data_IF_899665692533
#
_entry.id   IF_899665692533
#
_cell.length_a   1.000
_cell.length_b   1.000
_cell.length_c   1.000
_cell.angle_alpha   90.00
_cell.angle_beta   90.00
_cell.angle_gamma   90.00
#
_symmetry.space_group_name_H-M   'P 1'
#
loop_
_entity.id
_entity.type
_entity.pdbx_description
1 polymer ?
#
# COMPACT_ATOMS: atom_id res chain seq x y z
N UNK A 1 -13.31 35.18 18.85
CA UNK A 1 -12.33 35.28 17.45
C UNK A 1 -10.85 34.71 18.11
N UNK A 2 -10.87 33.28 16.98
CA UNK A 2 -9.56 32.34 16.59
C UNK A 2 -9.65 33.03 15.53
N UNK A 3 -7.99 33.64 15.41
CA UNK A 3 -7.79 34.06 13.94
C UNK A 3 -7.65 32.57 12.89
N UNK A 4 -7.99 33.18 11.55
CA UNK A 4 -8.46 32.23 10.88
C UNK A 4 -6.96 31.64 10.77
N UNK A 5 -7.07 30.09 10.21
CA UNK A 5 -5.31 28.97 9.52
C UNK A 5 -5.67 28.90 8.36
N UNK A 6 -4.89 29.20 7.47
CA UNK A 6 -4.56 29.05 6.25
C UNK A 6 -4.10 27.65 5.79
N UNK A 7 -4.60 26.84 4.62
CA UNK A 7 -3.77 25.78 4.47
C UNK A 7 -2.68 25.90 4.05
N UNK A 8 -1.95 26.82 3.90
CA UNK A 8 -0.77 26.99 3.66
C UNK A 8 0.37 27.20 4.76
N UNK A 9 -0.47 27.69 6.25
CA UNK A 9 -0.08 27.66 7.58
C UNK A 9 0.43 26.34 8.02
N UNK A 10 -0.72 24.94 7.53
CA UNK A 10 -0.44 24.16 8.26
C UNK A 10 0.68 22.87 7.03
N UNK A 11 0.44 23.26 5.82
CA UNK A 11 0.83 22.31 5.05
C UNK A 11 2.22 22.78 3.80
N UNK A 12 2.49 23.69 3.93
CA UNK A 12 3.67 24.65 3.24
C UNK A 12 4.90 23.71 3.30
N UNK A 13 5.22 24.16 5.00
CA UNK A 13 6.44 23.44 4.93
C UNK A 13 6.28 21.69 4.60
N UNK A 14 5.53 20.87 5.04
CA UNK A 14 4.85 19.61 4.48
C UNK A 14 5.41 19.55 3.38
N UNK A 15 4.44 19.99 2.32
CA UNK A 15 5.24 19.46 0.66
C UNK A 15 6.34 20.03 0.00
N UNK A 16 7.02 21.05 0.85
CA UNK A 16 8.36 21.63 0.47
C UNK A 16 9.26 19.90 0.88
N UNK A 17 8.74 20.02 2.42
CA UNK A 17 10.18 18.68 2.80
C UNK A 17 9.94 17.47 2.19
N UNK A 18 8.12 16.93 1.96
CA UNK A 18 8.35 15.86 1.35
C UNK A 18 8.36 15.64 -0.68
N UNK A 19 8.05 16.93 -1.25
CA UNK A 19 8.62 16.49 -2.63
C UNK A 19 10.38 16.79 -2.67
N UNK A 20 11.26 17.36 -1.38
CA UNK A 20 12.49 17.27 -1.78
C UNK A 20 12.99 15.95 -1.41
N UNK A 21 12.46 15.48 -0.04
CA UNK A 21 12.70 13.79 0.12
C UNK A 21 12.16 12.61 -1.03
N UNK A 22 11.07 13.27 -1.32
CA UNK A 22 10.43 12.14 -2.33
C UNK A 22 11.35 12.12 -4.04
N UNK A 23 11.50 13.38 -4.06
CA UNK A 23 12.35 13.83 -5.50
C UNK A 23 13.80 13.22 -5.95
N UNK A 24 14.54 13.69 -4.22
CA UNK A 24 15.73 13.97 -4.19
C UNK A 24 16.83 13.26 -3.38
N UNK A 25 15.81 12.84 -2.41
CA UNK A 25 16.61 12.40 -1.15
C UNK A 25 16.42 11.17 -0.86
N UNK A 26 15.44 10.32 -1.15
CA UNK A 26 14.71 8.94 -0.98
C UNK A 26 15.92 8.07 -1.41
N UNK A 27 16.20 7.06 -0.41
CA UNK A 27 17.20 6.19 -0.82
C UNK A 27 16.71 4.84 -1.47
N UNK A 28 17.24 4.72 -2.71
CA UNK A 28 16.32 4.07 -4.14
C UNK A 28 16.55 2.74 -3.62
N UNK A 29 18.09 2.16 -2.94
CA UNK A 29 18.37 0.98 -2.82
C UNK A 29 17.25 0.36 -1.43
N UNK A 30 16.81 1.39 -0.44
CA UNK A 30 16.01 0.98 0.30
C UNK A 30 14.74 0.96 0.20
N UNK A 31 14.55 1.47 -0.72
CA UNK A 31 12.38 1.73 -1.23
C UNK A 31 12.72 0.25 -2.13
N UNK A 32 13.75 -0.26 -2.86
CA UNK A 32 13.35 -1.45 -3.41
C UNK A 32 13.57 -2.82 -2.44
N UNK A 33 14.22 -2.19 -1.38
CA UNK A 33 14.63 -3.85 -0.63
C UNK A 33 12.62 -3.60 0.19
N UNK A 34 12.21 -2.60 0.87
CA UNK A 34 11.18 -2.19 1.59
C UNK A 34 10.40 -2.93 0.60
N UNK A 35 9.89 -2.93 -0.44
CA UNK A 35 9.22 -2.81 -1.76
C UNK A 35 9.20 -4.58 -1.20
N UNK A 36 9.99 -5.69 -1.49
CA UNK A 36 9.77 -6.66 -1.27
C UNK A 36 10.06 -7.17 -0.12
N UNK A 37 10.36 -6.52 1.03
CA UNK A 37 9.90 -7.00 2.46
C UNK A 37 8.32 -6.96 2.56
N UNK A 38 7.94 -6.27 2.24
CA UNK A 38 6.24 -5.46 2.46
C UNK A 38 5.69 -6.75 1.47
N UNK A 39 6.57 -7.42 0.60
CA UNK A 39 5.08 -8.25 -0.57
C UNK A 39 5.32 -9.75 0.04
N UNK A 40 6.74 -9.47 0.53
CA UNK A 40 7.13 -11.17 1.35
C UNK A 40 6.02 -11.17 2.56
N UNK A 41 6.08 -9.79 3.19
CA UNK A 41 5.65 -9.99 4.72
C UNK A 41 3.90 -10.01 4.64
N UNK A 42 3.21 -9.74 3.43
CA UNK A 42 1.95 -9.49 2.81
C UNK A 42 1.57 -11.06 2.62
N UNK A 43 2.40 -11.85 1.82
CA UNK A 43 1.98 -13.27 1.60
C UNK A 43 2.13 -14.32 2.50
N UNK A 44 3.54 -14.45 3.26
CA UNK A 44 3.42 -14.36 5.02
C UNK A 44 2.28 -14.29 5.65
N UNK A 45 1.61 -13.06 5.55
CA UNK A 45 0.36 -12.80 6.72
C UNK A 45 -0.64 -13.38 6.04
N UNK A 46 -0.59 -13.72 4.26
CA UNK A 46 -2.27 -14.59 3.48
C UNK A 46 -2.09 -15.59 4.22
N UNK A 47 -0.94 -16.62 4.31
CA UNK A 47 -0.49 -18.03 4.44
C UNK A 47 -0.90 -18.02 5.92
N UNK A 48 -0.88 -17.33 6.72
CA UNK A 48 -0.68 -17.29 8.26
C UNK A 48 -2.43 -17.23 8.93
N UNK A 49 -3.13 -16.89 7.48
CA UNK A 49 -4.91 -16.55 7.67
C UNK A 49 -5.29 -14.96 8.47
N UNK A 50 -4.37 -14.08 8.61
CA UNK A 50 -4.55 -12.54 8.43
C UNK A 50 -4.43 -11.84 7.83
N UNK A 51 -5.73 -11.79 7.45
CA UNK A 51 -5.91 -11.22 5.92
C UNK A 51 -5.74 -9.22 6.23
N UNK A 52 -6.17 -9.22 7.43
CA UNK A 52 -5.77 -7.48 7.50
C UNK A 52 -5.10 -6.90 7.52
N UNK A 53 -3.90 -7.83 8.21
CA UNK A 53 -2.55 -7.58 7.89
C UNK A 53 -1.98 -7.59 6.94
N UNK A 54 -2.15 -9.05 5.80
CA UNK A 54 -1.81 -9.14 4.60
C UNK A 54 -2.11 -7.46 3.86
N UNK A 55 -3.18 -6.92 4.31
CA UNK A 55 -3.78 -5.61 3.08
C UNK A 55 -2.75 -4.34 3.64
N UNK A 56 -2.71 -4.36 4.50
CA UNK A 56 -2.24 -3.26 5.61
C UNK A 56 -0.67 -3.04 4.68
N UNK A 57 0.22 -4.96 4.41
CA UNK A 57 1.39 -4.52 3.66
C UNK A 57 1.15 -4.65 2.66
N UNK A 58 0.17 -4.92 1.58
CA UNK A 58 -0.08 -4.41 0.62
C UNK A 58 0.02 -2.88 0.11
N UNK A 59 -0.68 -2.13 0.90
CA UNK A 59 -0.28 -0.77 1.21
C UNK A 59 0.60 -0.15 1.27
N UNK A 60 1.45 -0.71 2.21
CA UNK A 60 2.88 -0.18 1.98
C UNK A 60 3.39 -0.74 0.83
N UNK A 61 3.56 -1.94 0.72
CA UNK A 61 3.93 -1.90 -1.09
C UNK A 61 3.70 -0.90 -2.19
N UNK A 62 2.42 -0.76 -2.01
CA UNK A 62 1.95 0.37 -3.19
C UNK A 62 2.38 2.27 -2.73
N UNK A 63 2.27 1.83 -1.32
CA UNK A 63 3.14 3.57 -1.28
C UNK A 63 4.58 3.28 -1.79
N UNK A 64 5.65 2.24 -1.31
CA UNK A 64 6.82 2.15 -1.36
C UNK A 64 6.60 2.51 -3.04
N UNK A 65 5.86 1.96 -4.07
CA UNK A 65 6.12 1.69 -5.45
C UNK A 65 6.18 3.41 -5.61
N UNK A 66 4.94 4.32 -5.33
CA UNK A 66 5.21 5.48 -6.09
C UNK A 66 6.44 6.11 -5.55
N UNK A 67 6.97 6.14 -4.31
CA UNK A 67 8.01 6.75 -3.97
C UNK A 67 9.39 6.42 -5.11
N UNK A 68 9.35 5.38 -5.48
CA UNK A 68 10.21 4.53 -6.48
C UNK A 68 9.95 5.10 -7.65
N UNK A 69 8.38 5.35 -7.69
CA UNK A 69 8.34 6.43 -9.24
C UNK A 69 8.59 7.80 -9.21
N UNK A 70 8.72 7.94 -7.69
CA UNK A 70 8.99 10.01 -7.82
C UNK A 70 10.28 10.07 -7.80
N UNK A 71 10.89 9.24 -6.89
CA UNK A 71 12.53 9.25 -7.39
C UNK A 71 12.94 8.38 -8.86
N UNK A 72 12.18 8.37 -10.18
CA UNK A 72 12.53 8.19 -11.33
C UNK A 72 12.95 6.86 -11.94
N UNK A 73 13.10 6.02 -10.74
CA UNK A 73 14.30 4.79 -11.19
C UNK A 73 13.69 3.82 -11.23
N UNK A 74 12.37 3.51 -11.67
CA UNK A 74 11.39 2.77 -12.18
C UNK A 74 10.74 3.46 -14.13
N UNK A 75 11.53 2.37 -14.64
CA UNK A 75 11.08 2.37 -16.22
C UNK A 75 9.58 2.17 -16.43
N UNK A 76 8.98 2.49 -17.70
CA UNK A 76 7.67 2.02 -18.48
C UNK A 76 7.49 1.00 -18.05
N UNK A 77 8.29 0.21 -18.64
CA UNK A 77 8.18 -1.71 -18.67
C UNK A 77 8.52 -2.21 -17.37
N UNK A 78 8.95 -1.42 -16.32
CA UNK A 78 8.92 -1.99 -14.41
C UNK A 78 7.39 -1.72 -14.27
N UNK A 79 7.43 -0.35 -14.67
CA UNK A 79 6.31 0.18 -13.68
C UNK A 79 4.76 -0.64 -13.89
N UNK A 80 4.84 -1.58 -14.96
CA UNK A 80 3.63 -2.29 -15.34
C UNK A 80 3.60 -3.67 -14.35
N UNK A 81 5.13 -3.74 -14.03
CA UNK A 81 5.18 -5.45 -13.35
C UNK A 81 4.83 -4.88 -11.83
N UNK A 82 5.48 -3.80 -11.25
CA UNK A 82 5.11 -3.39 -10.28
C UNK A 82 3.74 -3.13 -9.88
N UNK A 83 3.18 -2.56 -10.91
CA UNK A 83 1.35 -2.91 -10.45
C UNK A 83 0.30 -4.03 -10.51
N UNK A 84 1.25 -4.94 -10.97
CA UNK A 84 0.57 -6.12 -11.54
C UNK A 84 0.97 -6.50 -9.88
N UNK A 85 1.83 -6.67 -9.34
CA UNK A 85 2.54 -7.25 -8.07
C UNK A 85 1.45 -6.50 -6.92
N UNK A 86 1.74 -5.18 -7.06
CA UNK A 86 0.46 -4.86 -5.93
C UNK A 86 -0.66 -5.04 -5.93
N UNK A 87 -1.29 -5.07 -7.24
CA UNK A 87 -2.55 -5.91 -7.50
C UNK A 87 -2.73 -6.90 -6.69
N UNK A 88 -1.70 -8.07 -7.30
CA UNK A 88 -2.19 -9.55 -6.78
C UNK A 88 -1.99 -9.78 -5.34
N UNK A 89 -1.13 -8.65 -4.39
CA UNK A 89 -0.57 -8.35 -2.67
C UNK A 89 -2.15 -8.28 -1.95
N UNK A 90 -2.95 -6.88 -2.59
CA UNK A 90 -4.12 -6.49 -2.86
C UNK A 90 -5.37 -7.18 -2.71
N UNK A 91 -5.18 -8.34 -4.41
CA UNK A 91 -6.33 -9.03 -4.53
C UNK A 91 -6.62 -10.60 -3.06
N UNK A 92 -5.36 -11.13 -3.39
CA UNK A 92 -5.16 -12.08 -2.30
C UNK A 92 -5.47 -12.00 -1.23
N UNK A 93 -5.22 -10.34 -0.68
CA UNK A 93 -5.68 -10.18 1.09
C UNK A 93 -6.96 -10.41 0.84
N UNK A 94 -7.45 -9.52 -0.38
CA UNK A 94 -9.04 -9.69 -0.34
C UNK A 94 -9.74 -11.08 -0.18
N UNK A 95 -9.22 -12.25 -0.93
CA UNK A 95 -9.64 -13.25 -1.53
C UNK A 95 -9.61 -14.24 0.19
N UNK A 96 -8.48 -13.73 1.02
CA UNK A 96 -8.10 -14.67 2.23
C UNK A 96 -9.16 -13.72 2.94
N UNK A 97 -9.54 -12.78 2.96
CA UNK A 97 -10.63 -12.06 4.06
C UNK A 97 -11.86 -12.87 3.70
N UNK A 98 -12.56 -12.55 2.39
CA UNK A 98 -13.77 -13.17 1.96
C UNK A 98 -13.85 -14.65 2.51
N UNK A 99 -12.82 -15.42 2.22
CA UNK A 99 -12.94 -17.02 2.77
C UNK A 99 -12.55 -17.01 4.56
N UNK A 100 -11.78 -16.39 5.03
CA UNK A 100 -12.20 -16.56 6.54
C UNK A 100 -13.06 -16.18 7.13
N UNK A 101 -14.28 -15.12 6.37
CA UNK A 101 -15.39 -14.60 6.84
C UNK A 101 -16.77 -15.23 6.63
N UNK A 102 -16.34 -16.35 5.46
CA UNK A 102 -16.94 -17.12 4.55
C UNK A 102 -18.48 -17.04 5.52
N UNK A 103 -18.02 -18.56 6.12
CA UNK A 103 -19.39 -19.24 7.35
C UNK A 103 -20.23 -18.24 8.47
N UNK A 104 -19.08 -17.06 8.71
CA UNK A 104 -19.84 -16.18 9.52
C UNK A 104 -20.84 -15.27 8.69
N UNK A 105 -20.46 -14.79 7.22
CA UNK A 105 -21.16 -14.64 6.61
C UNK A 105 -22.62 -15.22 6.32
N UNK A 106 -22.56 -16.14 5.34
CA UNK A 106 -23.40 -17.08 5.13
C UNK A 106 -24.63 -17.42 5.92
N UNK A 107 -23.91 -17.32 7.62
CA UNK A 107 -24.72 -17.53 8.50
C UNK A 107 -25.70 -16.45 8.93
N UNK A 108 -24.65 -14.48 8.82
CA UNK A 108 -25.65 -14.01 9.55
C UNK A 108 -26.25 -13.09 8.16
N UNK A 109 -25.56 -13.49 6.57
CA UNK A 109 -26.59 -12.58 5.56
C UNK A 109 -26.94 -14.25 4.90
N UNK A 110 -28.40 -14.58 5.10
CA UNK A 110 -29.13 -15.76 4.44
C UNK A 110 -29.47 -15.12 2.81
N UNK A 111 -28.78 -15.58 1.95
CA UNK A 111 -29.08 -15.28 0.20
C UNK A 111 -27.40 -14.62 -0.57
N UNK A 112 -26.44 -14.55 0.75
CA UNK A 112 -25.18 -14.23 -0.19
C UNK A 112 -24.72 -14.78 -0.69
N UNK A 113 -24.25 -14.38 -1.68
CA UNK A 113 -23.30 -15.35 -2.76
C UNK A 113 -21.70 -14.93 -3.38
N UNK A 114 -20.97 -14.86 -3.23
CA UNK A 114 -19.88 -14.73 -4.24
C UNK A 114 -19.95 -14.18 -5.56
#
# INVERSE_FOLDING_TARGET
DRPAVSYGDVFLANEQQLSKWNFEIADTEKLFRWFRDAEAECQASIAAGVPLAAYDQAIKASHVFNLLQARGVISVQERASYIGRVRDLAKGSCEAHIEKNRAAWEAKFPGWSL
#
